data_IF_187338738621
#
_entry.id   IF_187338738621
#
_cell.length_a   1.000
_cell.length_b   1.000
_cell.length_c   1.000
_cell.angle_alpha   90.00
_cell.angle_beta   90.00
_cell.angle_gamma   90.00
#
_symmetry.space_group_name_H-M   'P 1'
#
loop_
_entity.id
_entity.type
_entity.pdbx_description
1 polymer ?
#
# COMPACT_ATOMS: atom_id res chain seq x y z
N UNK A 1 25.19 31.97 0.84
CA UNK A 1 25.70 30.51 0.10
C UNK A 1 24.58 29.87 0.47
N UNK A 2 24.04 30.31 -1.41
CA UNK A 2 22.33 29.82 -2.14
C UNK A 2 23.38 28.82 -2.56
N UNK A 3 23.00 27.38 -1.91
CA UNK A 3 23.48 25.93 -2.74
C UNK A 3 23.18 25.96 -4.31
N UNK A 4 24.44 25.64 -4.87
CA UNK A 4 24.14 25.65 -6.45
C UNK A 4 22.87 24.23 -6.42
N UNK A 5 22.20 24.48 -6.93
CA UNK A 5 21.38 23.52 -7.70
C UNK A 5 21.66 22.23 -8.55
N UNK A 6 23.12 22.42 -8.83
CA UNK A 6 23.72 21.77 -9.51
C UNK A 6 24.45 20.21 -8.75
N UNK A 7 23.99 20.49 -7.40
CA UNK A 7 24.30 19.20 -6.66
C UNK A 7 23.12 18.13 -6.77
N UNK A 8 23.61 17.11 -7.51
CA UNK A 8 22.50 16.23 -7.71
C UNK A 8 21.86 15.57 -6.73
N UNK A 9 22.68 15.38 -5.47
CA UNK A 9 22.00 14.88 -3.85
C UNK A 9 20.51 15.63 -3.70
N UNK A 10 21.14 17.43 -3.74
CA UNK A 10 20.03 17.98 -3.53
C UNK A 10 18.37 18.03 -4.14
N UNK A 11 18.73 17.63 -5.32
CA UNK A 11 17.54 17.71 -6.48
C UNK A 11 16.63 16.82 -6.21
N UNK A 12 17.38 15.32 -6.01
CA UNK A 12 16.98 14.04 -5.87
C UNK A 12 16.05 14.13 -4.45
N UNK A 13 16.43 14.38 -3.22
CA UNK A 13 15.90 14.84 -1.84
C UNK A 13 14.92 15.77 -2.33
N UNK A 14 14.83 16.99 -2.80
CA UNK A 14 13.57 17.78 -3.02
C UNK A 14 12.90 17.01 -4.02
N UNK A 15 12.83 16.38 -4.78
CA UNK A 15 11.65 15.30 -5.93
C UNK A 15 10.96 14.75 -4.86
N UNK A 16 12.17 13.95 -4.14
CA UNK A 16 11.65 13.21 -3.74
C UNK A 16 10.56 12.90 -2.32
N UNK A 17 10.74 14.46 -2.00
CA UNK A 17 9.75 14.97 -0.71
C UNK A 17 8.32 15.51 -1.78
N UNK A 18 8.16 15.93 -2.59
CA UNK A 18 7.53 16.44 -3.62
C UNK A 18 6.85 15.39 -4.08
N UNK A 19 7.72 13.93 -4.06
CA UNK A 19 7.03 13.00 -4.58
C UNK A 19 5.97 12.05 -3.90
N UNK A 20 6.75 12.21 -2.42
CA UNK A 20 6.35 11.50 -1.36
C UNK A 20 4.75 12.17 -0.65
N UNK A 21 4.45 13.64 -1.40
CA UNK A 21 3.42 13.95 -0.78
C UNK A 21 2.37 13.97 -2.09
N UNK A 22 2.43 13.82 -3.35
CA UNK A 22 1.76 13.27 -4.48
C UNK A 22 1.53 11.73 -4.27
N UNK A 23 2.32 10.92 -3.95
CA UNK A 23 1.81 9.64 -3.74
C UNK A 23 1.12 9.58 -2.52
N UNK A 24 1.45 10.34 -1.44
CA UNK A 24 0.79 10.37 -0.04
C UNK A 24 -1.06 10.68 -0.37
N UNK A 25 -1.27 11.47 -1.47
CA UNK A 25 -2.38 12.34 -1.56
C UNK A 25 -3.28 11.23 -2.29
N UNK A 26 -3.26 10.80 -3.45
CA UNK A 26 -3.37 9.70 -4.51
C UNK A 26 -3.68 7.96 -3.51
N UNK A 27 -2.61 7.96 -2.31
CA UNK A 27 -2.92 7.10 -1.64
C UNK A 27 -4.05 7.21 -0.80
N UNK A 28 -4.25 8.15 0.36
CA UNK A 28 -4.81 8.67 0.69
C UNK A 28 -6.43 8.99 -0.15
N UNK A 29 -6.31 9.51 -0.91
CA UNK A 29 -7.99 9.56 -2.07
C UNK A 29 -8.44 8.07 -2.21
N UNK A 30 -7.22 7.59 -2.80
CA UNK A 30 -7.88 6.11 -3.20
C UNK A 30 -7.99 5.67 -1.82
N UNK A 31 -8.02 5.15 -0.33
CA UNK A 31 -8.32 4.67 0.62
C UNK A 31 -9.44 4.96 1.47
N UNK A 32 -9.60 6.23 0.87
CA UNK A 32 -10.74 7.27 1.23
C UNK A 32 -11.99 6.42 0.92
N UNK A 33 -11.75 6.66 -0.91
CA UNK A 33 -12.83 5.88 -1.93
C UNK A 33 -13.43 4.55 -1.41
N UNK A 34 -12.38 3.83 -1.39
CA UNK A 34 -11.51 1.89 -0.87
C UNK A 34 -13.11 2.17 0.86
N UNK A 35 -12.83 2.65 1.22
CA UNK A 35 -13.49 2.96 2.98
C UNK A 35 -14.95 3.62 2.75
N UNK A 36 -15.00 4.81 2.03
CA UNK A 36 -16.48 5.04 1.68
C UNK A 36 -17.14 3.76 1.15
N UNK A 37 -16.61 3.42 0.00
CA UNK A 37 -17.57 2.59 -0.66
C UNK A 37 -17.10 1.11 -0.67
N UNK A 38 -16.52 0.74 1.10
CA UNK A 38 -16.42 -0.72 1.37
C UNK A 38 -17.23 -2.03 1.25
N UNK A 39 -18.92 -1.49 1.45
CA UNK A 39 -19.93 -2.79 0.94
C UNK A 39 -20.00 -3.06 -0.56
N UNK A 40 -19.49 -1.93 -1.26
CA UNK A 40 -19.15 -2.56 -3.07
C UNK A 40 -17.90 -3.64 -3.56
N UNK A 41 -16.69 -3.42 -2.38
CA UNK A 41 -15.48 -3.55 -2.72
C UNK A 41 -14.70 -4.17 -1.78
N UNK A 42 -15.51 -5.43 -0.72
CA UNK A 42 -15.00 -5.76 0.29
C UNK A 42 -13.60 -6.28 0.24
N UNK A 43 -13.01 -6.57 -0.81
CA UNK A 43 -11.74 -7.22 -0.93
C UNK A 43 -10.72 -6.53 -0.86
N UNK A 44 -11.06 -4.78 -1.10
CA UNK A 44 -9.89 -3.72 -1.12
C UNK A 44 -9.79 -3.44 0.18
N UNK A 45 -11.16 -3.55 0.82
CA UNK A 45 -10.62 -2.79 2.52
C UNK A 45 -9.71 -3.25 3.29
N UNK A 46 -9.25 -4.28 3.46
CA UNK A 46 -7.96 -5.18 4.26
C UNK A 46 -6.77 -3.96 3.13
N UNK A 47 -6.38 -4.51 2.20
CA UNK A 47 -5.06 -3.99 1.32
C UNK A 47 -5.11 -2.66 1.35
N UNK A 48 -6.20 -1.64 1.70
CA UNK A 48 -6.47 0.11 1.77
C UNK A 48 -5.93 0.50 3.05
N UNK A 49 -6.13 -0.88 3.88
CA UNK A 49 -5.69 -0.32 5.40
C UNK A 49 -4.12 -0.34 5.67
N UNK A 50 -3.83 -1.74 5.29
CA UNK A 50 -2.16 -2.04 5.16
C UNK A 50 -1.90 -0.91 4.32
N UNK A 51 -2.01 -0.38 3.04
CA UNK A 51 -1.23 0.34 2.25
C UNK A 51 -0.98 1.97 2.80
N UNK A 52 -2.49 2.10 3.55
CA UNK A 52 -2.01 3.58 4.58
C UNK A 52 -1.12 3.30 6.25
N UNK A 53 -1.11 2.33 6.45
CA UNK A 53 -0.35 1.87 7.49
C UNK A 53 1.47 2.08 7.38
N UNK A 54 1.33 0.95 6.25
CA UNK A 54 2.96 1.39 5.52
C UNK A 54 3.50 2.70 5.52
N UNK A 55 2.44 3.28 4.52
CA UNK A 55 2.56 4.47 4.01
C UNK A 55 2.81 5.25 5.74
N UNK A 56 1.91 5.43 6.35
CA UNK A 56 2.83 5.71 7.89
C UNK A 56 3.94 5.37 8.58
N UNK A 57 3.93 4.33 8.14
CA UNK A 57 5.30 3.87 8.95
C UNK A 57 7.02 4.35 7.67
N UNK A 58 6.30 4.56 6.46
CA UNK A 58 7.28 5.47 5.53
C UNK A 58 8.11 6.70 6.27
N UNK A 59 6.32 7.45 6.60
CA UNK A 59 6.69 8.46 6.86
C UNK A 59 7.71 8.84 7.95
N UNK A 60 7.62 8.05 9.13
CA UNK A 60 8.13 7.98 10.60
C UNK A 60 9.44 7.55 9.97
N UNK A 61 9.75 6.36 8.99
CA UNK A 61 10.95 5.62 8.76
C UNK A 61 11.48 6.96 7.71
N UNK A 62 11.32 7.55 7.09
CA UNK A 62 12.16 9.24 6.65
C UNK A 62 12.40 9.88 7.52
N UNK A 63 11.60 10.21 8.26
CA UNK A 63 11.83 11.42 9.46
C UNK A 63 13.24 11.24 10.23
N UNK A 64 12.94 9.57 10.59
CA UNK A 64 14.07 9.11 11.76
C UNK A 64 15.38 8.76 11.30
N UNK A 65 15.24 8.76 9.46
CA UNK A 65 16.74 8.14 8.81
C UNK A 65 16.76 10.09 8.95
N UNK A 66 16.31 11.22 8.35
CA UNK A 66 17.23 12.43 8.44
C UNK A 66 17.47 12.42 10.09
N UNK A 67 16.75 12.11 10.95
CA UNK A 67 17.26 12.92 12.74
C UNK A 67 18.04 11.71 12.63
N UNK A 68 18.59 10.44 12.67
CA UNK A 68 19.55 9.50 12.73
C UNK A 68 20.65 10.04 12.18
N UNK A 69 20.84 10.94 11.42
CA UNK A 69 21.66 11.08 10.42
C UNK A 69 22.22 10.09 9.54
N UNK A 70 20.78 9.52 8.99
CA UNK A 70 21.57 8.13 7.90
C UNK A 70 22.11 6.87 8.37
N UNK A 71 21.94 6.65 9.41
CA UNK A 71 22.27 5.78 9.93
C UNK A 71 21.63 4.36 9.22
N UNK A 72 22.35 2.90 8.85
CA UNK A 72 22.60 2.21 7.88
C UNK A 72 20.76 1.31 8.46
N UNK A 73 21.01 1.19 9.47
CA UNK A 73 19.29 0.35 9.91
C UNK A 73 18.53 1.00 9.41
N UNK A 74 18.29 2.18 9.98
CA UNK A 74 17.12 3.58 9.41
C UNK A 74 16.91 3.59 8.31
N UNK A 75 17.89 4.09 6.89
CA UNK A 75 17.74 4.12 5.69
C UNK A 75 17.19 2.99 5.27
N UNK A 76 17.94 1.71 5.39
CA UNK A 76 17.31 0.65 5.06
C UNK A 76 15.85 0.07 5.15
N UNK A 77 15.38 -0.14 6.08
CA UNK A 77 13.99 -0.73 6.82
C UNK A 77 13.24 0.89 6.00
N UNK A 78 13.84 2.10 5.96
CA UNK A 78 13.24 3.11 4.82
C UNK A 78 12.91 2.52 3.57
N UNK A 79 14.01 1.89 3.37
CA UNK A 79 13.68 1.47 1.80
C UNK A 79 13.03 0.41 1.97
N UNK A 80 13.26 -0.97 2.55
CA UNK A 80 12.63 -2.30 2.42
C UNK A 80 10.99 -1.53 2.63
N UNK A 81 10.62 -0.68 3.79
CA UNK A 81 9.05 -0.62 3.65
C UNK A 81 8.42 0.18 2.62
N UNK A 82 9.56 1.28 1.83
CA UNK A 82 9.17 1.64 0.65
C UNK A 82 8.83 0.14 -0.73
N UNK A 83 9.51 -0.47 -0.61
CA UNK A 83 9.68 -1.52 -1.31
C UNK A 83 8.24 -2.09 -0.78
N UNK A 84 8.17 -2.86 -0.09
CA UNK A 84 6.75 -3.50 0.57
C UNK A 84 5.34 -2.56 0.15
N UNK A 85 5.60 -1.32 0.28
CA UNK A 85 4.06 -0.42 0.00
C UNK A 85 3.67 -0.26 -1.46
N UNK A 86 5.13 -0.41 -2.42
CA UNK A 86 4.84 -0.54 -3.64
C UNK A 86 4.31 -1.90 -4.02
N UNK A 87 4.72 -2.91 -3.66
CA UNK A 87 4.39 -4.44 -3.93
C UNK A 87 2.92 -3.88 -3.75
N UNK A 88 2.78 -4.07 -2.63
CA UNK A 88 0.64 -3.60 -2.22
C UNK A 88 0.43 -3.13 -2.92
N UNK A 89 0.84 -1.91 -3.59
CA UNK A 89 -0.18 -1.11 -4.38
C UNK A 89 -0.51 -1.58 -5.75
N UNK A 90 1.00 -2.30 -6.51
CA UNK A 90 0.93 -2.91 -7.34
C UNK A 90 -0.08 -4.57 -7.49
N UNK A 91 0.24 -4.89 -6.20
CA UNK A 91 -1.25 -6.03 -5.78
C UNK A 91 -2.76 -5.64 -5.77
N UNK A 92 -2.88 -4.11 -5.26
CA UNK A 92 -3.94 -3.48 -5.58
C UNK A 92 -4.91 -3.36 -6.87
N UNK A 93 -3.61 -2.50 -7.39
CA UNK A 93 -4.00 -2.51 -8.90
C UNK A 93 -4.23 -3.94 -10.01
N UNK A 94 -3.32 -4.87 -9.72
CA UNK A 94 -3.95 -6.48 -10.60
C UNK A 94 -5.16 -6.64 -10.07
N UNK A 95 -5.50 -6.49 -8.58
CA UNK A 95 -6.70 -7.13 -8.14
C UNK A 95 -7.78 -6.05 -8.78
N UNK A 96 -7.90 -4.95 -8.53
CA UNK A 96 -8.98 -4.03 -9.58
C UNK A 96 -8.93 -3.93 -11.08
N UNK A 97 -8.19 -4.60 -11.74
CA UNK A 97 -8.09 -4.97 -13.15
C UNK A 97 -8.36 -6.51 -13.52
N UNK A 98 -8.27 -7.24 -12.79
CA UNK A 98 -8.62 -8.77 -12.60
C UNK A 98 -9.76 -9.50 -11.94
N UNK A 99 -10.49 -8.80 -11.59
CA UNK A 99 -11.90 -8.89 -10.37
C UNK A 99 -12.32 -10.35 -10.49
N UNK A 100 -11.99 -11.11 -12.27
CA UNK A 100 -13.23 -12.30 -12.45
C UNK A 100 -12.30 -13.56 -11.55
N UNK A 101 -11.31 -13.76 -11.65
CA UNK A 101 -10.49 -15.02 -10.89
C UNK A 101 -10.66 -15.06 -9.58
N UNK A 102 -10.79 -13.85 -8.78
CA UNK A 102 -11.13 -14.09 -6.99
C UNK A 102 -12.46 -14.50 -6.90
N UNK A 103 -13.69 -13.89 -7.82
CA UNK A 103 -14.92 -14.06 -7.36
C UNK A 103 -15.22 -15.32 -7.52
N UNK A 104 -14.90 -15.97 -8.14
CA UNK A 104 -14.94 -16.91 -9.52
C UNK A 104 -14.32 -18.26 -7.96
N UNK A 105 -13.64 -18.01 -7.41
CA UNK A 105 -12.99 -18.92 -6.49
C UNK A 105 -13.39 -19.08 -4.93
N UNK A 106 -14.09 -17.35 -5.05
CA UNK A 106 -14.91 -17.41 -3.03
C UNK A 106 -16.48 -18.02 -3.72
N UNK A 107 -16.71 -17.69 -4.78
CA UNK A 107 -18.18 -18.61 -5.10
C UNK A 107 -18.18 -20.23 -5.50
N UNK A 108 -16.86 -20.40 -5.48
CA UNK A 108 -16.52 -22.40 -5.53
C UNK A 108 -16.61 -23.08 -4.28
N UNK A 109 -15.69 -22.35 -3.26
CA UNK A 109 -15.63 -22.52 -1.67
C UNK A 109 -17.36 -22.34 -1.05
N UNK A 110 -18.07 -21.19 -1.57
CA UNK A 110 -18.92 -20.78 -0.62
C UNK A 110 -20.04 -21.84 -1.46
N UNK A 111 -20.50 -22.34 -2.63
CA UNK A 111 -20.64 -23.59 -3.37
C UNK A 111 -20.88 -24.87 -2.53
N UNK A 112 -19.22 -25.49 -2.41
CA UNK A 112 -18.68 -26.55 -1.57
C UNK A 112 -18.92 -26.19 0.14
N UNK A 113 -18.76 -25.56 0.55
CA UNK A 113 -19.66 -25.17 2.12
C UNK A 113 -20.84 -25.50 2.52
N UNK A 114 -21.78 -24.70 1.16
CA UNK A 114 -23.48 -25.06 1.39
C UNK A 114 -23.31 -26.90 0.81
N UNK A 115 -22.46 -27.25 -0.32
CA UNK A 115 -22.80 -28.80 -0.28
C UNK A 115 -22.62 -29.67 0.66
N UNK A 116 -21.77 -29.65 1.17
CA UNK A 116 -21.29 -30.55 2.49
C UNK A 116 -22.39 -30.19 3.61
N UNK A 117 -23.11 -29.45 3.87
CA UNK A 117 -24.07 -28.45 4.91
C UNK A 117 -25.17 -29.58 5.20
N UNK A 118 -25.79 -29.95 3.30
CA UNK A 118 -26.66 -30.32 2.78
C UNK A 118 -26.37 -32.18 2.89
N UNK A 119 -25.06 -32.87 3.39
CA UNK A 119 -24.89 -33.70 3.57
C UNK A 119 -24.53 -34.17 4.55
N UNK A 120 -24.92 -33.80 5.44
CA UNK A 120 -25.05 -34.61 6.63
C UNK A 120 -25.97 -35.18 6.82
N UNK A 121 -25.56 -36.62 7.28
CA UNK A 121 -26.73 -37.13 7.55
C UNK A 121 -27.62 -37.14 9.26
N UNK A 122 -28.94 -36.85 9.12
CA UNK A 122 -29.42 -36.33 10.39
C UNK A 122 -29.92 -37.68 10.92
#
# INVERSE_FOLDING_TARGET
LIPEFTDSVVVVHFIHRWFAFVVGGVILAFSYRVLTEANKVPHLVIPSVILLLLTMTQIMLGILTVLGERKIYMTSLHQANGALLFGIAYMIVLRSLFPAEASAAENQTAKEGRSNEYALPV
#
